data_IF_590154082548
#
_entry.id   IF_590154082548
#
_cell.length_a   1.000
_cell.length_b   1.000
_cell.length_c   1.000
_cell.angle_alpha   90.00
_cell.angle_beta   90.00
_cell.angle_gamma   90.00
#
_symmetry.space_group_name_H-M   'P 1'
#
loop_
_entity.id
_entity.type
_entity.pdbx_description
1 polymer ?
#
# COMPACT_ATOMS: atom_id res chain seq x y z
N UNK A 1 -53.97 -22.62 -39.76
CA UNK A 1 -52.94 -22.00 -39.27
C UNK A 1 -52.01 -22.25 -38.55
N UNK A 2 -50.82 -22.08 -38.85
CA UNK A 2 -49.59 -22.07 -38.25
C UNK A 2 -48.35 -22.88 -39.15
N UNK A 3 -47.72 -21.54 -39.76
CA UNK A 3 -46.51 -22.02 -40.70
C UNK A 3 -45.44 -21.85 -39.50
N UNK A 4 -44.32 -22.92 -39.72
CA UNK A 4 -42.95 -22.91 -38.95
C UNK A 4 -41.84 -22.81 -39.95
N UNK A 5 -41.32 -21.44 -39.28
CA UNK A 5 -39.95 -20.90 -40.34
C UNK A 5 -38.76 -21.79 -39.63
N UNK A 6 -38.04 -22.49 -40.60
CA UNK A 6 -36.42 -22.77 -40.37
C UNK A 6 -35.85 -21.71 -40.27
N UNK A 7 -34.75 -21.32 -39.88
CA UNK A 7 -33.51 -20.48 -40.02
C UNK A 7 -32.74 -20.60 -41.23
N UNK A 8 -32.49 -19.90 -42.28
CA UNK A 8 -31.67 -20.16 -43.13
C UNK A 8 -30.38 -20.51 -42.87
N UNK A 9 -29.28 -21.31 -43.18
CA UNK A 9 -28.32 -21.68 -43.02
C UNK A 9 -27.06 -20.24 -43.87
N UNK A 10 -26.47 -19.50 -42.82
CA UNK A 10 -25.03 -19.00 -43.46
C UNK A 10 -24.52 -19.41 -44.39
N UNK A 11 -24.15 -18.63 -45.65
CA UNK A 11 -23.45 -18.65 -46.44
C UNK A 11 -21.97 -18.16 -46.54
N UNK A 12 -21.57 -19.32 -46.86
CA UNK A 12 -19.23 -19.44 -46.42
C UNK A 12 -18.94 -18.03 -47.38
N UNK A 13 -19.98 -17.26 -48.18
CA UNK A 13 -19.39 -16.14 -48.63
C UNK A 13 -19.33 -14.64 -47.61
N UNK A 14 -19.97 -15.27 -46.47
CA UNK A 14 -20.59 -13.97 -45.72
C UNK A 14 -19.13 -14.04 -44.66
N UNK A 15 -18.52 -15.05 -44.74
CA UNK A 15 -17.04 -15.25 -43.66
C UNK A 15 -16.06 -14.68 -44.13
N UNK A 16 -15.52 -14.62 -45.83
CA UNK A 16 -14.50 -14.07 -46.13
C UNK A 16 -14.40 -12.08 -46.18
N UNK A 17 -15.66 -11.65 -46.36
CA UNK A 17 -15.57 -10.11 -45.74
C UNK A 17 -15.13 -10.27 -44.59
N UNK A 18 -15.38 -10.36 -43.24
CA UNK A 18 -14.57 -10.33 -42.03
C UNK A 18 -13.24 -10.39 -41.49
N UNK A 19 -12.85 -11.34 -42.79
CA UNK A 19 -11.35 -11.77 -42.22
C UNK A 19 -10.44 -10.23 -43.09
N UNK A 20 -10.97 -8.98 -43.78
CA UNK A 20 -10.16 -8.45 -44.18
C UNK A 20 -9.97 -7.22 -42.87
N UNK A 21 -10.79 -7.00 -41.93
CA UNK A 21 -10.43 -6.58 -40.82
C UNK A 21 -9.46 -6.73 -39.87
N UNK A 22 -9.22 -8.32 -39.44
CA UNK A 22 -9.00 -8.60 -38.05
C UNK A 22 -7.31 -8.27 -38.55
N UNK A 23 -6.62 -8.55 -39.70
CA UNK A 23 -5.50 -8.19 -39.50
C UNK A 23 -4.94 -6.73 -39.19
N UNK A 24 -5.79 -5.78 -39.65
CA UNK A 24 -4.51 -4.61 -39.42
C UNK A 24 -4.35 -4.44 -37.63
N UNK A 25 -4.33 -4.94 -36.95
CA UNK A 25 -4.59 -4.65 -35.22
C UNK A 25 -3.34 -5.24 -35.08
N UNK A 26 -2.20 -5.86 -35.92
CA UNK A 26 -1.02 -6.50 -35.47
C UNK A 26 -0.16 -5.50 -35.33
N UNK A 27 -0.21 -4.62 -36.66
CA UNK A 27 0.54 -3.24 -37.03
C UNK A 27 0.65 -1.88 -35.77
N UNK A 28 -0.02 -2.04 -34.54
CA UNK A 28 -0.15 -1.19 -34.20
C UNK A 28 1.63 -0.46 -33.73
N UNK A 29 1.33 0.79 -33.81
CA UNK A 29 2.49 1.65 -34.05
C UNK A 29 3.87 1.14 -32.85
N UNK A 30 5.20 0.35 -32.38
CA UNK A 30 5.74 0.42 -31.30
C UNK A 30 5.64 1.44 -30.33
N UNK A 31 5.16 2.45 -30.58
CA UNK A 31 5.11 4.14 -30.05
C UNK A 31 4.12 4.26 -29.53
N UNK A 32 3.19 3.41 -29.18
CA UNK A 32 2.13 2.88 -28.56
C UNK A 32 1.71 1.89 -27.58
N UNK A 33 3.44 1.53 -27.46
CA UNK A 33 3.73 0.76 -25.76
C UNK A 33 3.93 1.33 -24.91
N UNK A 34 2.75 1.15 -24.11
CA UNK A 34 3.59 2.42 -22.75
C UNK A 34 4.90 1.57 -22.12
N UNK A 35 5.58 2.56 -21.63
CA UNK A 35 6.74 1.65 -21.23
C UNK A 35 6.27 1.34 -19.89
N UNK A 36 6.95 0.40 -19.64
CA UNK A 36 6.95 -1.51 -18.47
C UNK A 36 7.17 0.28 -17.02
N UNK A 37 5.83 -0.04 -16.21
CA UNK A 37 6.07 0.20 -15.19
C UNK A 37 6.89 0.29 -14.54
N UNK A 38 7.40 1.08 -13.30
CA UNK A 38 8.89 0.87 -12.49
C UNK A 38 8.78 -0.17 -11.67
N UNK A 39 9.60 -1.16 -11.81
CA UNK A 39 9.76 -2.17 -10.81
C UNK A 39 9.61 -1.84 -9.20
N UNK A 40 10.21 -0.77 -9.09
CA UNK A 40 10.63 -0.16 -7.66
C UNK A 40 9.96 1.43 -7.46
N UNK A 41 9.21 1.42 -6.12
CA UNK A 41 8.48 2.23 -5.62
C UNK A 41 9.18 3.14 -4.84
N UNK A 42 8.84 4.57 -4.68
CA UNK A 42 9.58 5.55 -3.50
C UNK A 42 8.20 5.33 -2.49
N UNK A 43 8.74 5.27 -1.46
CA UNK A 43 8.00 5.21 -0.19
C UNK A 43 8.67 6.66 0.88
N UNK A 44 7.44 7.30 1.07
CA UNK A 44 8.03 8.04 2.22
C UNK A 44 7.71 7.43 3.86
N UNK A 45 8.68 7.69 4.64
CA UNK A 45 8.35 7.30 6.17
C UNK A 45 7.96 8.74 6.86
N UNK A 46 6.65 8.15 7.61
CA UNK A 46 6.28 9.32 8.25
C UNK A 46 7.17 9.48 9.55
N UNK A 47 8.22 9.15 9.73
CA UNK A 47 9.53 9.29 10.57
C UNK A 47 10.44 10.59 10.53
N UNK A 48 10.16 10.74 8.53
CA UNK A 48 10.87 11.62 8.30
C UNK A 48 10.08 12.79 8.26
N UNK A 49 8.97 13.13 8.87
CA UNK A 49 8.61 14.42 9.03
C UNK A 49 7.90 14.62 10.71
N UNK A 50 8.80 13.51 11.48
CA UNK A 50 8.68 13.78 13.26
C UNK A 50 8.69 15.17 13.56
N UNK A 51 9.30 16.08 13.11
CA UNK A 51 9.48 17.26 13.77
C UNK A 51 7.79 17.97 13.50
N UNK A 52 7.69 18.08 12.36
CA UNK A 52 6.32 18.78 12.02
C UNK A 52 4.93 18.28 13.12
N UNK A 53 5.06 16.78 13.32
CA UNK A 53 4.43 16.29 14.30
C UNK A 53 4.05 16.43 15.53
N UNK A 54 5.31 16.35 15.85
CA UNK A 54 5.60 17.11 17.50
C UNK A 54 5.64 18.94 17.56
N UNK A 55 5.67 19.31 16.46
CA UNK A 55 5.30 20.95 16.39
C UNK A 55 3.76 21.12 16.06
N UNK A 56 3.06 20.09 16.12
CA UNK A 56 1.80 19.93 15.78
C UNK A 56 1.44 21.27 14.51
N UNK A 57 1.73 20.87 13.59
CA UNK A 57 1.72 21.79 12.44
C UNK A 57 1.24 20.80 11.30
N UNK A 58 1.54 19.31 11.56
CA UNK A 58 0.99 18.32 10.43
C UNK A 58 0.01 17.56 11.43
N UNK A 59 -1.19 17.25 10.77
CA UNK A 59 -2.38 16.47 12.09
C UNK A 59 -1.94 14.60 11.11
N UNK A 60 -1.78 13.76 11.97
CA UNK A 60 -1.67 12.43 11.60
C UNK A 60 -2.37 12.22 10.12
N UNK A 61 -3.44 12.39 11.03
CA UNK A 61 -4.64 11.91 9.93
C UNK A 61 -4.51 12.21 8.38
N UNK A 62 -3.95 13.70 8.14
CA UNK A 62 -3.96 14.92 7.12
C UNK A 62 -2.76 14.43 6.77
N UNK A 63 -1.67 13.50 6.75
CA UNK A 63 -0.12 13.57 6.75
C UNK A 63 -0.69 12.47 5.34
N UNK A 64 -1.56 11.10 4.55
CA UNK A 64 -1.70 10.65 3.51
C UNK A 64 -2.16 11.76 2.27
N UNK A 65 -2.66 12.98 2.84
CA UNK A 65 -3.07 14.11 1.93
C UNK A 65 -1.42 15.04 1.70
N UNK A 66 -1.38 15.12 2.48
CA UNK A 66 -0.14 16.41 2.84
C UNK A 66 1.01 15.31 1.76
N UNK A 67 1.33 14.25 1.99
CA UNK A 67 2.44 13.18 1.32
C UNK A 67 2.15 13.31 -0.30
N UNK A 68 1.05 13.11 -0.38
CA UNK A 68 0.48 13.31 -1.69
C UNK A 68 0.58 14.83 -2.37
N UNK A 69 0.21 15.60 -1.56
CA UNK A 69 0.00 17.25 -2.47
C UNK A 69 1.50 17.47 -2.17
N UNK A 70 2.29 17.28 -1.33
CA UNK A 70 3.39 18.50 -1.25
C UNK A 70 4.89 17.74 -2.00
N UNK A 71 5.00 16.21 -2.18
CA UNK A 71 5.98 15.32 -2.37
C UNK A 71 5.65 14.61 -4.10
N UNK A 72 4.22 14.43 -4.24
CA UNK A 72 3.50 13.27 -5.11
C UNK A 72 3.74 11.94 -4.72
N UNK A 73 4.06 11.52 -3.56
CA UNK A 73 4.37 10.25 -3.11
C UNK A 73 2.65 9.56 -2.64
N UNK A 74 2.64 8.10 -2.67
CA UNK A 74 1.77 7.33 -2.98
C UNK A 74 1.97 6.33 -1.74
N UNK A 75 3.29 5.86 -2.06
CA UNK A 75 3.89 4.57 -0.92
C UNK A 75 3.97 5.51 0.63
N UNK A 76 3.50 5.32 1.60
CA UNK A 76 3.54 6.03 3.14
C UNK A 76 3.89 4.43 3.83
N UNK A 77 4.96 4.68 4.89
CA UNK A 77 4.89 4.06 6.18
C UNK A 77 4.14 5.24 7.12
N UNK A 78 3.53 4.33 8.24
CA UNK A 78 3.49 5.11 9.21
C UNK A 78 4.71 4.79 10.53
N UNK A 79 4.52 5.14 11.76
CA UNK A 79 5.35 4.82 12.65
C UNK A 79 4.33 5.05 14.41
N UNK A 80 4.14 4.29 14.71
CA UNK A 80 3.24 4.30 15.82
C UNK A 80 4.01 5.71 17.10
N UNK A 81 5.06 6.34 17.09
CA UNK A 81 5.14 7.32 17.89
C UNK A 81 4.82 8.64 17.37
N UNK A 82 4.25 8.66 15.92
CA UNK A 82 4.08 9.61 15.22
C UNK A 82 2.23 9.65 15.10
N UNK A 83 2.00 8.13 16.31
CA UNK A 83 0.43 8.56 16.22
C UNK A 83 0.38 9.42 17.67
N UNK A 84 -1.36 9.99 17.61
CA UNK A 84 -1.96 9.80 19.26
C UNK A 84 -1.66 8.93 19.98
N UNK A 85 -0.77 8.84 21.15
CA UNK A 85 -0.54 7.23 22.45
C UNK A 85 -2.29 7.21 22.69
N UNK A 86 -2.96 8.22 22.92
CA UNK A 86 -4.40 7.76 23.32
C UNK A 86 -5.50 7.03 22.09
N UNK A 87 -5.09 7.58 21.08
CA UNK A 87 -5.98 6.38 20.00
C UNK A 87 -5.33 5.38 19.13
N UNK A 88 -3.83 5.08 19.60
CA UNK A 88 -3.07 4.47 19.15
C UNK A 88 -3.79 2.77 18.77
N UNK A 89 -4.89 2.42 19.86
CA UNK A 89 -5.87 1.56 19.77
C UNK A 89 -7.27 1.63 19.84
N UNK A 90 -7.35 2.63 18.96
CA UNK A 90 -8.72 3.25 18.63
C UNK A 90 -9.17 2.78 16.76
N UNK A 91 -9.79 1.44 16.82
CA UNK A 91 -10.24 1.57 15.99
C UNK A 91 -10.54 1.87 14.89
N UNK A 92 -11.52 2.88 15.51
CA UNK A 92 -12.21 4.13 14.45
C UNK A 92 -10.80 5.30 14.03
N UNK A 93 -10.03 5.38 14.79
CA UNK A 93 -9.28 6.32 14.23
C UNK A 93 -8.27 6.03 13.61
N UNK A 94 -7.75 4.39 13.89
CA UNK A 94 -7.30 4.10 12.50
C UNK A 94 -7.86 3.87 11.66
N UNK A 95 -9.10 3.21 11.32
CA UNK A 95 -9.90 3.26 10.27
C UNK A 95 -10.04 4.22 9.14
N UNK A 96 -9.78 5.60 10.24
CA UNK A 96 -10.34 6.81 9.13
C UNK A 96 -8.89 7.27 8.76
N UNK A 97 -7.94 7.24 9.48
CA UNK A 97 -6.13 6.94 8.90
C UNK A 97 -6.58 6.47 7.60
N UNK A 98 -6.68 5.29 7.31
CA UNK A 98 -6.72 4.63 6.60
C UNK A 98 -7.39 4.71 5.35
N UNK A 99 -8.75 5.29 5.56
CA UNK A 99 -9.52 5.82 4.73
C UNK A 99 -9.28 6.89 3.98
N UNK A 100 -8.73 7.84 5.01
CA UNK A 100 -8.00 9.16 4.11
C UNK A 100 -7.05 8.72 3.37
N UNK A 101 -6.18 7.74 3.74
CA UNK A 101 -4.97 7.45 2.45
C UNK A 101 -5.45 6.94 1.42
N UNK A 102 -6.64 5.96 1.23
CA UNK A 102 -7.20 5.82 0.08
C UNK A 102 -7.78 6.81 -0.54
N UNK A 103 -8.37 7.62 -0.30
CA UNK A 103 -9.14 8.70 -0.43
C UNK A 103 -8.12 9.73 -1.22
N UNK A 104 -7.08 10.25 -0.74
CA UNK A 104 -6.00 10.78 -0.82
C UNK A 104 -4.92 10.21 -2.15
N UNK A 105 -5.61 8.71 -2.68
CA UNK A 105 -4.12 7.98 -3.57
C UNK A 105 -3.76 7.64 -2.90
N UNK A 106 -3.42 7.15 -1.71
CA UNK A 106 -2.20 6.80 -1.18
C UNK A 106 -2.26 5.30 -0.67
N UNK A 107 -0.95 4.78 0.03
CA UNK A 107 -1.32 3.12 0.55
C UNK A 107 -0.06 3.29 1.66
N UNK A 108 -0.96 2.90 2.85
CA UNK A 108 0.10 2.64 3.78
C UNK A 108 0.37 1.15 3.44
N UNK A 109 1.94 1.02 3.53
CA UNK A 109 2.62 -0.41 2.85
C UNK A 109 2.86 -0.69 4.46
N UNK A 110 3.69 -0.02 5.39
CA UNK A 110 4.36 -0.15 6.71
C UNK A 110 4.12 0.07 7.73
N UNK A 111 3.60 -0.88 8.88
CA UNK A 111 3.81 0.16 10.39
C UNK A 111 4.75 -0.08 11.24
N UNK A 112 5.60 0.70 12.08
CA UNK A 112 7.29 0.90 12.39
C UNK A 112 6.94 0.74 13.71
N UNK A 113 6.40 -0.36 14.10
CA UNK A 113 6.63 -0.55 15.81
C UNK A 113 7.62 -0.76 16.93
N UNK A 114 7.56 0.21 17.78
CA UNK A 114 8.41 0.14 18.89
C UNK A 114 10.27 -0.45 18.63
N UNK A 115 10.76 -1.06 19.59
CA UNK A 115 12.03 -1.51 19.70
C UNK A 115 12.04 -2.89 19.92
N UNK A 116 12.62 -3.78 19.60
CA UNK A 116 13.14 -5.14 20.45
C UNK A 116 14.09 -5.65 20.39
N UNK A 117 14.08 -6.51 21.54
CA UNK A 117 15.77 -6.43 22.02
C UNK A 117 16.05 -8.27 21.12
N UNK A 118 17.42 -8.18 20.68
CA UNK A 118 18.21 -9.20 20.05
C UNK A 118 19.60 -9.42 21.32
N UNK A 119 19.86 -8.64 22.01
CA UNK A 119 21.30 -8.58 23.25
C UNK A 119 21.17 -9.92 24.31
N UNK A 120 19.77 -10.52 24.40
CA UNK A 120 19.52 -12.06 25.01
C UNK A 120 18.92 -11.38 26.57
N UNK A 121 18.52 -10.35 27.10
CA UNK A 121 18.28 -8.87 28.37
C UNK A 121 19.07 -8.22 28.82
N UNK A 122 20.11 -7.95 28.08
CA UNK A 122 21.41 -6.97 28.50
C UNK A 122 21.03 -5.97 28.35
N UNK A 123 20.39 -5.52 27.28
CA UNK A 123 20.04 -4.06 26.44
C UNK A 123 18.61 -3.54 27.34
N UNK A 124 18.56 -2.16 26.81
CA UNK A 124 17.48 -1.49 27.10
C UNK A 124 15.53 -2.76 26.95
N UNK A 125 15.46 -3.01 25.70
CA UNK A 125 14.21 -3.51 25.54
C UNK A 125 13.97 -4.51 25.81
N UNK A 126 12.53 -4.69 26.05
CA UNK A 126 12.24 -5.94 26.74
C UNK A 126 11.79 -7.35 26.24
N UNK A 127 11.27 -6.49 24.76
CA UNK A 127 10.31 -7.47 24.23
C UNK A 127 11.30 -8.28 22.77
N UNK A 128 10.89 -9.73 23.03
CA UNK A 128 11.66 -10.14 21.70
C UNK A 128 11.54 -9.77 20.06
N UNK A 129 11.83 -10.24 19.31
CA UNK A 129 11.48 -10.34 18.36
C UNK A 129 10.25 -11.40 17.55
N UNK A 130 9.57 -11.82 18.51
CA UNK A 130 8.86 -13.00 18.30
C UNK A 130 7.09 -11.85 18.16
N UNK A 131 6.75 -12.92 17.41
CA UNK A 131 5.06 -11.74 16.67
C UNK A 131 4.09 -12.08 17.77
N UNK A 132 4.15 -13.13 18.50
CA UNK A 132 3.26 -13.23 19.90
C UNK A 132 3.47 -12.08 20.61
N UNK A 133 4.71 -11.43 20.89
CA UNK A 133 5.12 -10.25 22.11
C UNK A 133 4.76 -8.81 21.39
N UNK A 134 4.22 -8.85 20.35
CA UNK A 134 3.40 -7.66 19.37
C UNK A 134 2.12 -7.51 18.47
N UNK A 135 1.36 -8.86 19.24
CA UNK A 135 0.03 -8.38 18.59
C UNK A 135 -0.37 -7.57 18.76
N UNK A 136 -0.70 -6.32 19.37
CA UNK A 136 -1.28 -5.06 19.33
C UNK A 136 -0.61 -4.15 17.99
N UNK A 137 0.21 -4.24 17.78
CA UNK A 137 1.15 -3.86 16.77
C UNK A 137 0.91 -4.21 15.01
N UNK A 138 0.20 -5.49 15.81
CA UNK A 138 0.14 -6.19 14.46
C UNK A 138 -1.51 -6.22 13.95
N UNK A 139 -2.39 -6.03 14.80
CA UNK A 139 -3.71 -5.41 15.01
C UNK A 139 -4.00 -4.53 14.67
N UNK A 140 -3.30 -3.16 14.80
CA UNK A 140 -3.53 -2.66 14.25
C UNK A 140 -2.51 -2.03 12.98
N UNK A 141 -1.56 -2.86 12.25
CA UNK A 141 -1.40 -2.82 11.23
C UNK A 141 -2.39 -3.76 10.12
N UNK A 142 -3.13 -4.56 11.29
CA UNK A 142 -4.54 -4.74 10.04
C UNK A 142 -5.40 -3.82 9.67
N UNK A 143 -5.96 -3.15 10.71
CA UNK A 143 -6.71 -2.44 10.69
C UNK A 143 -6.02 -1.48 9.57
N UNK A 144 -5.35 -0.84 9.74
CA UNK A 144 -4.75 0.22 9.07
C UNK A 144 -4.40 -0.41 7.39
N UNK A 145 -4.32 -1.34 7.22
CA UNK A 145 -4.56 -2.30 5.86
C UNK A 145 -3.13 -2.34 5.81
N UNK A 146 -1.68 -2.30 6.51
CA UNK A 146 -0.40 -2.13 6.11
C UNK A 146 -0.61 -3.63 5.80
N UNK A 147 0.82 -3.47 5.07
CA UNK A 147 1.37 -5.39 4.49
C UNK A 147 2.51 -5.74 5.74
N UNK A 148 3.11 -4.88 6.20
CA UNK A 148 4.08 -5.55 7.15
C UNK A 148 4.15 -4.46 8.20
N UNK A 149 4.77 -4.94 9.53
CA UNK A 149 5.59 -4.27 10.62
C UNK A 149 6.70 -4.64 11.01
N UNK A 150 7.35 -3.69 11.21
CA UNK A 150 8.67 -3.51 11.07
C UNK A 150 9.09 -3.01 12.58
N UNK A 151 10.56 -3.32 13.38
CA UNK A 151 10.79 -2.92 14.48
C UNK A 151 12.21 -2.45 14.25
N UNK A 152 12.52 -1.27 15.06
CA UNK A 152 13.48 -1.44 15.67
C UNK A 152 14.59 -2.31 16.48
N UNK A 153 15.64 -2.77 15.81
CA UNK A 153 16.60 -3.71 17.19
C UNK A 153 17.20 -3.14 17.67
N UNK A 154 17.36 -3.65 18.89
CA UNK A 154 18.34 -3.00 19.73
C UNK A 154 19.28 -4.19 20.06
N UNK A 155 20.48 -4.39 19.64
CA UNK A 155 21.69 -5.29 19.24
C UNK A 155 22.59 -4.81 19.80
N UNK A 156 23.28 -5.63 20.81
CA UNK A 156 25.06 -5.61 21.43
C UNK A 156 26.03 -5.37 19.78
N UNK A 157 26.52 -4.14 20.41
CA UNK A 157 27.69 -4.17 19.83
C UNK A 157 28.52 -5.02 19.36
N UNK A 158 28.09 -6.06 18.39
CA UNK A 158 28.72 -7.11 17.77
C UNK A 158 30.32 -6.49 17.71
N UNK A 159 31.69 -7.25 17.80
CA UNK A 159 32.66 -7.41 17.43
C UNK A 159 32.87 -6.68 15.74
N UNK A 160 33.09 -5.95 15.16
CA UNK A 160 32.98 -5.61 13.88
C UNK A 160 34.21 -6.34 13.05
#
# INVERSE_FOLDING_TARGET
>A
MKSSHLPRPLSRRSFVGLAAGAVAVLAAPRAMRAAPAPRLTIGLSQYSLKALFAAKKLDPLDYPAFARKEFGLTELDLWEGGLPTDRLDDDSYLSDLRRRAKDAGTHLFLLMAGVVDATGGSGKATKKAKPADHIRSIERCAVLGCQSVRFFVSASAGER
#
